data_IF_950674821153
#
_entry.id   IF_950674821153
#
_cell.length_a   1.000
_cell.length_b   1.000
_cell.length_c   1.000
_cell.angle_alpha   90.00
_cell.angle_beta   90.00
_cell.angle_gamma   90.00
#
_symmetry.space_group_name_H-M   'P 1'
#
loop_
_entity.id
_entity.type
_entity.pdbx_description
1 polymer ?
#
# COMPACT_ATOMS: atom_id res chain seq x y z
N UNK A 1 -22.90 0.70 5.93
CA UNK A 1 -22.37 1.20 5.08
C UNK A 1 -21.35 1.77 5.84
N UNK A 2 -21.25 2.28 6.45
CA UNK A 2 -20.35 3.22 7.56
C UNK A 2 -18.60 2.03 8.08
N UNK A 3 -19.30 1.06 8.26
CA UNK A 3 -18.05 0.25 9.10
C UNK A 3 -17.11 -0.17 7.85
N UNK A 4 -17.71 -0.49 6.62
CA UNK A 4 -17.33 -0.84 5.12
C UNK A 4 -15.95 0.23 5.10
N UNK A 5 -16.64 1.99 4.71
CA UNK A 5 -15.73 2.99 4.31
C UNK A 5 -14.96 3.08 5.87
N UNK A 6 -14.98 2.43 6.99
CA UNK A 6 -14.26 2.83 7.95
C UNK A 6 -12.91 1.61 7.83
N UNK A 7 -13.34 0.77 7.82
CA UNK A 7 -12.18 -0.37 7.34
C UNK A 7 -11.41 0.14 5.90
N UNK A 8 -12.16 0.41 4.71
CA UNK A 8 -11.38 1.16 3.72
C UNK A 8 -10.26 2.19 3.99
N UNK A 9 -10.74 2.80 4.66
CA UNK A 9 -9.81 4.01 5.30
C UNK A 9 -8.86 3.84 6.54
N UNK A 10 -9.09 2.58 7.02
CA UNK A 10 -7.86 2.34 8.13
C UNK A 10 -7.23 1.64 7.39
N UNK A 11 -6.96 0.41 6.40
CA UNK A 11 -6.23 -0.04 5.25
C UNK A 11 -5.79 1.04 4.52
N UNK A 12 -5.94 2.07 3.82
CA UNK A 12 -5.60 2.86 3.10
C UNK A 12 -4.37 4.13 4.28
N UNK A 13 -4.73 3.94 5.33
CA UNK A 13 -3.71 4.50 6.36
C UNK A 13 -2.58 3.62 6.94
N UNK A 14 -2.84 2.37 6.52
CA UNK A 14 -2.21 1.45 7.01
C UNK A 14 -0.96 1.49 5.76
N UNK A 15 -1.77 1.53 4.41
CA UNK A 15 -0.71 1.95 3.54
C UNK A 15 0.62 3.01 3.53
N UNK A 16 -0.55 4.22 3.96
CA UNK A 16 0.43 5.60 4.03
C UNK A 16 1.41 4.86 4.62
N UNK A 17 1.34 4.43 6.22
CA UNK A 17 1.86 4.09 7.19
C UNK A 17 3.50 3.22 6.55
N UNK A 18 2.96 2.63 5.59
CA UNK A 18 4.36 1.67 5.16
C UNK A 18 5.33 2.62 4.33
N UNK A 19 4.34 3.63 3.45
CA UNK A 19 4.99 4.46 2.89
C UNK A 19 5.93 5.06 4.11
N UNK A 20 5.05 5.92 5.19
CA UNK A 20 6.51 7.22 5.73
C UNK A 20 7.13 6.10 6.42
N UNK A 21 7.53 4.65 6.87
CA UNK A 21 8.48 4.31 7.20
C UNK A 21 9.65 3.84 6.20
N UNK A 22 9.10 3.73 4.95
CA UNK A 22 10.14 3.48 3.35
C UNK A 22 10.84 4.58 3.89
N UNK A 23 9.90 5.87 3.53
CA UNK A 23 10.71 7.28 3.64
C UNK A 23 11.76 7.55 4.38
N UNK A 24 11.71 7.07 6.19
CA UNK A 24 12.27 7.57 7.12
C UNK A 24 13.20 5.95 7.58
N UNK A 25 12.77 5.17 6.81
CA UNK A 25 13.88 3.96 7.19
C UNK A 25 14.08 3.40 5.46
N UNK A 26 14.65 3.77 4.53
CA UNK A 26 14.40 3.07 3.37
C UNK A 26 15.06 1.52 3.40
N UNK A 27 15.63 0.95 4.07
CA UNK A 27 16.07 -0.28 4.62
C UNK A 27 14.48 -1.03 4.68
N UNK A 28 13.87 -1.00 5.54
CA UNK A 28 12.31 -1.09 5.77
C UNK A 28 11.43 -1.50 4.77
N UNK A 29 11.88 -1.08 3.22
CA UNK A 29 11.03 -0.94 2.15
C UNK A 29 10.58 -2.19 1.88
N UNK A 30 8.85 -2.27 1.53
CA UNK A 30 8.68 -3.89 1.16
C UNK A 30 9.18 -4.60 -0.12
N UNK A 31 9.32 -5.94 -0.15
CA UNK A 31 10.26 -6.25 -1.15
C UNK A 31 11.35 -6.33 -1.37
N UNK A 32 12.01 -5.68 -0.39
CA UNK A 32 13.87 -5.65 -0.70
C UNK A 32 14.59 -7.05 -0.27
N UNK A 33 15.18 -7.48 -1.16
CA UNK A 33 16.38 -9.42 -1.35
C UNK A 33 16.59 -8.70 0.22
N UNK A 34 16.22 -10.50 0.92
CA UNK A 34 16.87 -10.56 2.13
C UNK A 34 18.05 -10.47 1.50
N UNK A 35 19.33 -9.66 2.57
CA UNK A 35 20.24 -9.70 2.85
C UNK A 35 20.88 -10.90 3.23
N UNK A 36 22.05 -11.42 2.46
CA UNK A 36 23.07 -12.17 2.50
C UNK A 36 23.82 -11.82 3.79
N UNK A 37 24.02 -12.76 4.38
CA UNK A 37 24.35 -13.10 6.19
C UNK A 37 25.73 -12.04 6.04
N UNK A 38 26.40 -12.20 4.77
CA UNK A 38 27.48 -11.66 5.07
C UNK A 38 27.44 -10.25 4.31
N UNK A 39 26.11 -9.69 4.21
CA UNK A 39 26.54 -8.35 3.66
C UNK A 39 25.81 -7.01 4.81
N UNK A 40 27.71 -6.99 5.45
CA UNK A 40 27.24 -5.83 6.49
C UNK A 40 27.16 -4.05 5.58
N UNK A 41 26.25 -4.08 4.96
CA UNK A 41 26.03 -2.96 4.59
C UNK A 41 25.02 -2.32 5.52
N UNK A 42 25.96 -1.23 6.26
CA UNK A 42 25.39 -0.53 7.32
C UNK A 42 24.37 0.71 7.34
N UNK A 43 24.35 0.87 5.75
CA UNK A 43 23.83 1.62 4.87
C UNK A 43 23.18 1.76 3.61
N UNK A 44 21.79 2.15 3.85
CA UNK A 44 21.23 1.90 2.28
C UNK A 44 22.05 2.46 1.02
N UNK A 45 21.79 1.66 -0.24
CA UNK A 45 22.61 2.06 -1.53
C UNK A 45 21.69 3.18 -1.60
N UNK A 46 21.96 4.20 -2.60
CA UNK A 46 21.72 5.42 -3.16
C UNK A 46 20.19 5.13 -3.72
N UNK A 47 20.28 3.30 -4.73
CA UNK A 47 19.09 3.07 -5.53
C UNK A 47 18.13 2.30 -4.43
N UNK A 48 18.43 1.91 -3.14
CA UNK A 48 17.54 2.09 -2.27
C UNK A 48 16.60 3.10 -1.74
N UNK A 49 17.43 4.23 -1.36
CA UNK A 49 17.20 5.19 -1.19
C UNK A 49 16.16 5.91 -1.84
N UNK A 50 16.48 6.00 -3.11
CA UNK A 50 15.71 6.40 -4.44
C UNK A 50 14.16 5.71 -4.37
N UNK A 51 13.83 4.56 -4.92
CA UNK A 51 12.66 3.98 -4.37
C UNK A 51 11.88 3.81 -3.34
N UNK A 52 12.59 3.78 -2.13
CA UNK A 52 12.06 4.03 -1.00
C UNK A 52 10.97 5.31 -0.97
N UNK A 53 11.58 6.31 -1.47
CA UNK A 53 11.27 8.06 -1.66
C UNK A 53 10.06 8.02 -2.74
N UNK A 54 10.57 6.96 -3.88
CA UNK A 54 9.59 7.04 -5.02
C UNK A 54 8.53 6.07 -4.43
N UNK A 55 8.28 5.14 -3.72
CA UNK A 55 7.12 4.53 -2.83
C UNK A 55 6.62 5.32 -1.88
N UNK A 56 7.09 6.07 -1.28
CA UNK A 56 6.46 6.89 -0.26
C UNK A 56 5.72 8.01 -0.65
N UNK A 57 6.43 8.40 -1.77
CA UNK A 57 5.40 9.68 -2.63
C UNK A 57 4.40 9.40 -3.55
N UNK A 58 4.50 8.10 -3.33
CA UNK A 58 2.74 7.40 -4.08
C UNK A 58 2.14 7.35 -2.80
N UNK A 59 2.78 6.04 -1.86
CA UNK A 59 1.61 5.64 -0.81
C UNK A 59 1.55 6.21 -0.04
N UNK A 60 2.13 7.73 0.25
CA UNK A 60 1.50 8.45 1.20
C UNK A 60 0.28 9.67 1.00
N UNK A 61 0.65 10.08 -0.36
CA UNK A 61 -1.04 11.27 -0.72
C UNK A 61 -2.18 9.86 -0.98
N UNK A 62 -1.63 8.89 -1.94
CA UNK A 62 -2.54 8.04 -1.75
C UNK A 62 -3.45 7.19 -0.68
N UNK A 63 -2.99 6.82 0.03
CA UNK A 63 -3.62 6.47 1.38
C UNK A 63 -4.44 7.64 1.70
N UNK A 64 -3.77 8.75 2.33
CA UNK A 64 -4.31 9.71 2.63
C UNK A 64 -6.04 10.60 1.46
N UNK A 65 -5.50 10.18 0.58
CA UNK A 65 -6.71 10.55 -0.38
C UNK A 65 -7.70 9.47 -0.57
N UNK A 66 -7.41 7.95 -0.64
CA UNK A 66 -8.41 6.91 -0.31
C UNK A 66 -9.01 7.01 1.02
N UNK A 67 -8.65 7.42 2.35
CA UNK A 67 -9.38 7.41 3.31
C UNK A 67 -9.78 8.49 3.24
N UNK A 68 -9.58 10.00 2.76
CA UNK A 68 -10.90 10.66 2.78
C UNK A 68 -11.66 10.71 1.77
N UNK A 69 -11.94 10.25 0.56
CA UNK A 69 -12.48 9.72 -0.34
C UNK A 69 -13.40 8.96 0.72
N UNK A 70 -13.10 7.74 1.35
CA UNK A 70 -13.97 7.07 2.15
C UNK A 70 -14.91 7.45 3.27
N UNK A 71 -14.77 8.39 3.25
CA UNK A 71 -14.82 9.71 4.83
C UNK A 71 -15.73 10.47 4.59
N UNK A 72 -15.51 11.52 3.57
CA UNK A 72 -15.88 12.97 2.75
C UNK A 72 -17.07 12.39 1.62
N UNK A 73 -16.31 11.25 1.24
CA UNK A 73 -17.10 11.25 -0.60
C UNK A 73 -17.78 9.56 -0.77
N UNK A 74 -18.57 8.97 0.26
CA UNK A 74 -19.01 7.76 -0.06
C UNK A 74 -19.74 7.61 -0.93
N UNK A 75 -20.21 8.22 -1.98
CA UNK A 75 -20.88 8.19 -2.94
C UNK A 75 -19.72 7.77 -4.18
N UNK A 76 -18.56 8.01 -4.02
CA UNK A 76 -17.78 7.83 -5.29
C UNK A 76 -16.26 6.74 -4.50
N UNK A 77 -17.18 6.36 -3.69
CA UNK A 77 -15.83 5.41 -2.89
C UNK A 77 -15.79 4.42 -3.86
N UNK A 78 -16.69 3.68 -4.48
CA UNK A 78 -16.87 2.47 -5.68
C UNK A 78 -15.72 2.51 -6.06
N UNK A 79 -15.68 3.60 -7.11
CA UNK A 79 -14.47 3.60 -8.73
C UNK A 79 -13.60 3.95 -8.10
N UNK A 80 -13.08 4.66 -6.52
CA UNK A 80 -12.00 4.56 -6.20
C UNK A 80 -11.65 3.84 -5.37
N UNK A 81 -11.74 2.96 -4.90
CA UNK A 81 -11.82 1.56 -3.69
C UNK A 81 -11.24 0.44 -5.17
N UNK A 82 -11.54 0.57 -6.84
CA UNK A 82 -11.24 -0.25 -7.52
C UNK A 82 -9.90 0.52 -8.03
N UNK A 83 -9.86 1.96 -8.38
CA UNK A 83 -8.43 2.35 -8.64
C UNK A 83 -7.10 1.86 -7.29
N UNK A 84 -7.91 2.13 -6.50
CA UNK A 84 -6.93 1.50 -4.92
C UNK A 84 -6.42 0.38 -4.87
N UNK A 85 -7.04 -0.61 -5.26
CA UNK A 85 -7.38 -1.78 -5.25
C UNK A 85 -6.56 -2.48 -6.60
N UNK A 86 -6.83 -1.96 -7.68
CA UNK A 86 -5.60 -2.11 -8.93
C UNK A 86 -4.01 -1.66 -8.48
N UNK A 87 -3.96 -0.27 -7.55
CA UNK A 87 -2.90 0.13 -7.60
C UNK A 87 -1.97 -0.95 -6.02
N UNK A 88 -2.78 -1.33 -4.93
CA UNK A 88 -2.03 -2.72 -4.33
C UNK A 88 -1.93 -4.06 -5.06
N UNK A 89 -2.48 -4.19 -6.02
CA UNK A 89 -2.14 -5.70 -6.97
C UNK A 89 -1.06 -5.55 -7.56
N UNK A 90 -0.49 -4.13 -8.00
CA UNK A 90 0.99 -3.92 -8.73
C UNK A 90 1.54 -3.51 -7.39
N UNK A 91 1.57 -3.50 -6.89
CA UNK A 91 2.53 -3.44 -5.59
C UNK A 91 2.95 -4.73 -5.18
N UNK A 92 1.72 -5.49 -5.06
CA UNK A 92 1.69 -6.93 -4.32
C UNK A 92 2.51 -7.61 -5.05
N UNK A 93 2.37 -7.83 -6.71
CA UNK A 93 2.96 -7.99 -8.11
C UNK A 93 3.98 -7.79 -7.70
N UNK A 94 5.04 -6.59 -7.70
CA UNK A 94 6.21 -6.32 -7.47
C UNK A 94 6.80 -6.84 -6.32
N UNK A 95 6.23 -6.71 -5.28
CA UNK A 95 6.86 -7.23 -3.66
C UNK A 95 7.31 -8.36 -4.11
N UNK A 96 6.02 -9.61 -4.44
CA UNK A 96 5.94 -11.03 -4.43
C UNK A 96 6.90 -11.36 -5.49
N UNK A 97 7.35 -10.95 -6.64
CA UNK A 97 8.85 -10.98 -7.54
C UNK A 97 9.90 -10.87 -6.64
N UNK A 98 9.97 -10.17 -5.41
CA UNK A 98 11.21 -10.29 -4.55
C UNK A 98 11.39 -10.97 -3.19
N UNK A 99 10.05 -10.72 -2.41
CA UNK A 99 9.87 -11.51 -1.70
C UNK A 99 8.33 -11.33 -1.63
N UNK A 100 8.13 -12.67 -2.00
CA UNK A 100 6.32 -13.20 -1.65
C UNK A 100 6.19 -13.13 -0.42
N UNK A 101 6.86 -13.06 0.54
CA UNK A 101 6.16 -13.25 1.98
C UNK A 101 5.49 -11.62 2.40
N UNK A 102 6.39 -11.05 1.90
CA UNK A 102 5.87 -9.57 2.24
C UNK A 102 4.53 -9.42 1.20
N UNK A 103 4.49 -9.83 0.26
CA UNK A 103 3.28 -9.35 -0.42
C UNK A 103 1.82 -9.22 0.14
N UNK A 104 2.14 -10.60 1.34
CA UNK A 104 0.65 -10.33 1.90
C UNK A 104 -0.26 -9.12 2.44
N UNK A 105 0.11 -7.88 2.86
CA UNK A 105 -0.20 -6.74 3.10
C UNK A 105 -0.48 -5.67 2.32
N UNK A 106 -0.05 -5.72 1.04
CA UNK A 106 -0.83 -5.12 -0.25
C UNK A 106 -2.09 -6.10 -0.69
N UNK A 107 -1.61 -7.44 -0.50
CA UNK A 107 -2.56 -8.71 -0.95
C UNK A 107 -3.73 -8.33 0.00
N UNK A 108 -3.87 -8.19 0.94
CA UNK A 108 -5.07 -7.96 2.27
C UNK A 108 -5.51 -6.83 1.51
N UNK A 109 -5.18 -5.38 1.12
CA UNK A 109 -5.31 -4.10 0.76
C UNK A 109 -6.11 -4.30 -0.25
N UNK A 110 -5.86 -5.39 -1.17
CA UNK A 110 -6.46 -5.76 -2.47
C UNK A 110 -7.89 -6.46 -2.69
N UNK A 111 -7.68 -7.19 -1.52
CA UNK A 111 -9.10 -7.99 -1.09
C UNK A 111 -9.89 -6.99 -0.43
N UNK A 112 -9.51 -6.51 0.54
CA UNK A 112 -10.59 -5.28 1.15
C UNK A 112 -10.98 -4.13 -0.10
N UNK A 113 -10.18 -3.56 -0.21
CA UNK A 113 -10.50 -2.66 -1.70
C UNK A 113 -11.75 -2.60 -2.77
N UNK A 114 -10.98 -3.97 -3.17
CA UNK A 114 -11.71 -4.29 -4.49
C UNK A 114 -13.41 -5.19 -4.34
N UNK A 115 -13.07 -5.91 -2.98
CA UNK A 115 -14.05 -6.70 -2.40
C UNK A 115 -15.34 -5.44 -1.89
N UNK A 116 -14.78 -4.73 -1.20
CA UNK A 116 -16.00 -3.21 -1.03
C UNK A 116 -16.35 -2.56 -2.20
N UNK A 117 -15.01 -2.29 -3.35
CA UNK A 117 -16.34 -1.70 -4.37
C UNK A 117 -16.98 -2.89 -5.28
N UNK A 118 -17.17 -3.79 -5.40
CA UNK A 118 -17.94 -4.78 -5.82
C UNK A 118 -19.22 -5.25 -5.31
N UNK A 119 -19.33 -4.63 -3.84
CA UNK A 119 -20.51 -4.87 -3.11
C UNK A 119 -21.15 -3.68 -3.30
N UNK A 120 -20.07 -2.38 -3.21
CA UNK A 120 -20.69 -1.04 -3.33
C UNK A 120 -21.60 -0.83 -4.39
N UNK A 121 -21.08 -1.44 -5.43
CA UNK A 121 -21.63 -1.28 -7.21
C UNK A 121 -22.75 -2.24 -6.92
N UNK A 122 -22.64 -3.67 -6.63
CA UNK A 122 -23.77 -4.56 -6.41
C UNK A 122 -25.22 -4.42 -5.36
N UNK A 123 -25.25 -3.64 -4.33
CA UNK A 123 -25.64 -3.17 -2.77
C UNK A 123 -26.84 -2.21 -3.79
#
# INVERSE_FOLDING_TARGET
MTWLMALNAAVALGSMFFGLVALFRPQAMPGRPLASPDSQMTQPSEATTYFARMYAARAVPFGIATAAVCILLPSQAAIWLLAAGAIELLDAMVVASRNPREAAPPLLAVVVHIGSAVWLMTA
#
